data_IF_618868565846
#
_entry.id   IF_618868565846
#
_cell.length_a   1.000
_cell.length_b   1.000
_cell.length_c   1.000
_cell.angle_alpha   90.00
_cell.angle_beta   90.00
_cell.angle_gamma   90.00
#
_symmetry.space_group_name_H-M   'P 1'
#
loop_
_entity.id
_entity.type
_entity.pdbx_description
1 polymer ?
#
# COMPACT_ATOMS: atom_id res chain seq x y z
N UNK A 1 -8.01 -19.36 3.58
CA UNK A 1 -7.94 -19.86 5.11
C UNK A 1 -6.71 -19.19 5.43
N UNK A 2 -5.70 -19.32 4.32
CA UNK A 2 -4.50 -18.39 4.56
C UNK A 2 -4.23 -17.14 4.18
N UNK A 3 -5.01 -16.97 3.10
CA UNK A 3 -5.26 -15.31 2.70
C UNK A 3 -5.84 -14.83 3.66
N UNK A 4 -6.82 -15.51 3.93
CA UNK A 4 -8.08 -14.55 5.02
C UNK A 4 -7.20 -14.49 5.92
N UNK A 5 -5.99 -15.04 6.96
CA UNK A 5 -5.64 -15.05 7.82
C UNK A 5 -4.08 -14.23 7.65
N UNK A 6 -3.88 -14.31 6.68
CA UNK A 6 -2.94 -13.25 6.31
C UNK A 6 -3.03 -11.51 6.11
N UNK A 7 -4.16 -11.72 5.34
CA UNK A 7 -5.20 -10.51 5.19
C UNK A 7 -5.91 -9.34 6.60
N UNK A 8 -5.63 -10.50 7.80
CA UNK A 8 -6.09 -10.48 8.92
C UNK A 8 -4.89 -9.80 9.61
N UNK A 9 -3.48 -10.76 9.30
CA UNK A 9 -2.36 -9.98 10.36
C UNK A 9 -2.02 -8.66 9.86
N UNK A 10 -2.19 -8.69 8.77
CA UNK A 10 -1.96 -7.14 8.10
C UNK A 10 -2.35 -5.80 8.96
N UNK A 11 -3.54 -6.02 9.56
CA UNK A 11 -3.48 -5.00 10.52
C UNK A 11 -2.64 -5.10 11.71
N UNK A 12 -2.25 -6.29 12.17
CA UNK A 12 -1.18 -5.86 13.37
C UNK A 12 -0.37 -4.66 12.93
N UNK A 13 0.19 -5.04 11.65
CA UNK A 13 1.39 -3.87 11.35
C UNK A 13 0.36 -2.92 11.08
N UNK A 14 -0.21 -2.21 11.47
CA UNK A 14 -1.47 -0.82 11.44
C UNK A 14 -1.07 -0.14 12.98
N UNK A 15 -0.69 -1.15 13.57
CA UNK A 15 -0.67 -0.87 15.23
C UNK A 15 0.61 0.33 15.31
N UNK A 16 1.14 0.64 14.28
CA UNK A 16 1.68 1.89 14.02
C UNK A 16 0.77 3.21 14.33
N UNK A 17 0.78 3.76 15.93
CA UNK A 17 0.18 5.09 15.45
C UNK A 17 -0.31 5.87 14.56
N UNK A 18 0.71 6.56 13.46
CA UNK A 18 0.43 7.17 12.36
C UNK A 18 -0.88 6.29 11.23
N UNK A 19 -0.70 5.23 11.22
CA UNK A 19 -1.31 4.42 10.65
C UNK A 19 -2.68 4.39 10.89
N UNK A 20 -3.37 3.95 12.36
CA UNK A 20 -4.40 4.16 12.92
C UNK A 20 -5.67 5.15 12.46
N UNK A 21 -4.85 6.70 12.01
CA UNK A 21 -5.94 8.02 11.94
C UNK A 21 -5.76 8.19 11.03
N UNK A 22 -5.58 6.95 9.79
CA UNK A 22 -5.53 7.57 8.17
C UNK A 22 -6.70 6.21 7.90
N UNK A 23 -7.97 6.70 7.42
CA UNK A 23 -9.05 6.29 6.91
C UNK A 23 -8.57 5.17 5.63
N UNK A 24 -7.71 5.67 5.03
CA UNK A 24 -7.22 4.67 3.73
C UNK A 24 -6.56 3.55 3.82
N UNK A 25 -6.37 3.35 5.22
CA UNK A 25 -5.90 1.90 5.62
C UNK A 25 -7.09 1.19 6.21
N UNK A 26 -7.69 1.67 6.53
CA UNK A 26 -9.10 1.01 6.94
C UNK A 26 -9.75 0.41 5.86
N UNK A 27 -9.99 1.39 4.81
CA UNK A 27 -10.66 1.30 3.09
C UNK A 27 -9.54 0.16 3.06
N UNK A 28 -8.04 -0.02 2.93
CA UNK A 28 -7.10 -1.12 2.58
C UNK A 28 -7.40 -2.27 3.32
N UNK A 29 -7.26 -2.25 4.00
CA UNK A 29 -8.06 -3.66 4.90
C UNK A 29 -9.52 -4.52 4.64
N UNK A 30 -10.04 -3.47 4.43
CA UNK A 30 -11.71 -4.05 4.28
C UNK A 30 -11.11 -4.16 2.20
N UNK A 31 -10.75 -4.26 1.84
CA UNK A 31 -10.01 -4.26 0.32
C UNK A 31 -9.88 -5.63 0.55
N UNK A 32 -8.32 -6.07 1.35
CA UNK A 32 -7.32 -7.12 1.56
C UNK A 32 -8.31 -8.33 1.77
N UNK A 33 -9.19 -7.98 3.05
CA UNK A 33 -9.97 -9.17 3.60
C UNK A 33 -11.32 -9.46 2.51
N UNK A 34 -11.84 -8.65 1.66
CA UNK A 34 -12.61 -8.72 1.36
C UNK A 34 -12.38 -9.76 -0.01
N UNK A 35 -11.34 -8.94 -0.38
CA UNK A 35 -10.84 -10.10 -1.87
C UNK A 35 -10.07 -11.77 -1.52
N UNK A 36 -9.65 -11.60 -0.14
CA UNK A 36 -8.61 -12.71 0.10
C UNK A 36 -10.44 -13.98 0.06
N UNK A 37 -11.14 -13.20 1.19
CA UNK A 37 -12.62 -14.12 1.44
C UNK A 37 -13.19 -14.47 0.13
N UNK A 38 -13.28 -13.79 -1.14
CA UNK A 38 -13.61 -14.14 -2.14
C UNK A 38 -12.84 -15.22 -3.02
N UNK A 39 -11.64 -15.08 -2.88
CA UNK A 39 -10.62 -15.83 -3.43
C UNK A 39 -10.81 -16.93 -3.44
N UNK A 40 -10.45 -17.31 -1.48
CA UNK A 40 -10.68 -18.35 -1.31
C UNK A 40 -11.89 -19.52 -1.35
N UNK A 41 -12.75 -18.64 -1.12
CA UNK A 41 -14.50 -19.64 -1.21
C UNK A 41 -14.91 -19.50 -2.88
N UNK A 42 -14.26 -18.84 -3.59
CA UNK A 42 -14.93 -19.21 -4.94
C UNK A 42 -14.23 -19.40 -6.06
N UNK A 43 -12.71 -19.06 -5.87
CA UNK A 43 -11.78 -19.31 -7.38
C UNK A 43 -11.06 -20.29 -6.87
N UNK A 44 -10.69 -20.75 -5.57
CA UNK A 44 -9.17 -21.39 -4.83
C UNK A 44 -9.22 -22.05 -3.86
N UNK A 45 -9.57 -23.50 -3.64
CA UNK A 45 -9.20 -24.28 -2.67
C UNK A 45 -7.93 -24.38 -2.12
N UNK A 46 -7.04 -23.18 -1.70
CA UNK A 46 -5.82 -23.01 -2.06
C UNK A 46 -4.87 -23.74 -0.85
N UNK A 47 -3.61 -24.87 -0.67
CA UNK A 47 -3.21 -25.50 0.62
C UNK A 47 -2.46 -24.23 0.95
N UNK A 48 -2.04 -24.07 2.64
CA UNK A 48 -1.86 -23.34 3.75
C UNK A 48 -0.56 -22.56 3.58
N UNK A 49 0.58 -23.08 3.19
CA UNK A 49 1.79 -22.87 2.29
C UNK A 49 2.09 -23.17 1.34
N UNK A 50 1.15 -22.34 0.30
CA UNK A 50 1.83 -22.37 -1.35
C UNK A 50 2.06 -20.81 -1.96
N UNK A 51 3.63 -21.19 -2.63
CA UNK A 51 3.73 -20.25 -3.61
C UNK A 51 3.02 -19.22 -4.10
N UNK A 52 1.54 -20.00 -4.84
CA UNK A 52 0.68 -19.34 -5.28
C UNK A 52 -0.17 -18.94 -4.23
N UNK A 53 -0.31 -19.21 -3.18
CA UNK A 53 -1.27 -18.40 -2.03
C UNK A 53 -0.32 -16.78 -1.40
N UNK A 54 0.96 -16.94 -1.53
CA UNK A 54 1.65 -16.08 -1.36
C UNK A 54 1.83 -15.15 -2.45
N UNK A 55 1.66 -15.22 -3.65
CA UNK A 55 2.15 -14.44 -4.99
C UNK A 55 0.73 -13.65 -4.97
N UNK A 56 -0.12 -14.59 -4.93
CA UNK A 56 -1.63 -14.08 -4.55
C UNK A 56 -1.75 -12.78 -3.52
N UNK A 57 -1.59 -13.14 -2.61
CA UNK A 57 -1.17 -12.17 -1.41
C UNK A 57 -0.79 -11.01 -1.84
N UNK A 58 0.85 -11.10 -2.38
CA UNK A 58 1.69 -10.24 -2.81
C UNK A 58 1.01 -9.41 -3.56
N UNK A 59 0.35 -10.16 -4.92
CA UNK A 59 -0.64 -8.98 -5.80
C UNK A 59 -1.65 -8.42 -5.51
N UNK A 60 -2.53 -8.80 -4.35
CA UNK A 60 -3.81 -7.84 -3.64
C UNK A 60 -3.22 -6.90 -2.90
N UNK A 61 -2.03 -7.30 -2.10
CA UNK A 61 -1.67 -6.22 -1.15
C UNK A 61 -1.06 -4.80 -1.94
N UNK A 62 -0.33 -5.40 -3.26
CA UNK A 62 0.18 -3.94 -4.24
C UNK A 62 -1.20 -3.23 -5.08
N UNK A 63 -2.02 -4.18 -5.48
CA UNK A 63 -3.58 -3.41 -5.95
C UNK A 63 -3.82 -2.69 -5.05
N UNK A 64 -4.34 -2.97 -3.67
CA UNK A 64 -5.26 -2.61 -3.04
C UNK A 64 -4.51 -1.64 -2.12
N UNK A 65 -3.14 -1.04 -2.15
CA UNK A 65 -1.90 -0.17 -1.68
C UNK A 65 -2.38 0.62 -3.03
N UNK A 66 -1.48 0.32 -3.34
CA UNK A 66 -1.83 1.37 -4.81
C UNK A 66 -3.53 2.07 -5.17
N UNK A 67 -4.40 1.59 -4.84
CA UNK A 67 -5.62 2.46 -5.11
C UNK A 67 -5.64 3.06 -3.73
N UNK A 68 -5.40 2.47 -2.34
CA UNK A 68 -5.49 3.58 -1.43
C UNK A 68 -4.44 4.45 -1.30
N UNK A 69 -3.32 4.48 -1.68
CA UNK A 69 -2.18 5.79 -2.31
C UNK A 69 -2.91 7.02 -3.24
N UNK A 70 -3.38 6.18 -4.23
CA UNK A 70 -4.07 7.00 -4.95
C UNK A 70 -5.34 7.84 -4.68
N UNK A 71 -6.06 7.26 -3.97
CA UNK A 71 -7.57 8.14 -3.14
C UNK A 71 -6.46 8.87 -2.08
N UNK A 72 -6.11 8.46 -1.61
CA UNK A 72 -5.42 9.28 -0.14
C UNK A 72 -4.14 11.31 -0.74
N UNK A 73 -4.15 10.88 -2.19
CA UNK A 73 -3.15 11.86 -2.87
C UNK A 73 -4.79 12.46 -2.88
N UNK A 74 -5.81 12.33 -4.03
CA UNK A 74 -6.62 13.13 -4.21
C UNK A 74 -7.67 13.78 -3.15
N UNK A 75 -7.80 13.14 -2.24
CA UNK A 75 -8.26 13.88 -0.83
C UNK A 75 -7.26 14.72 -0.43
N UNK A 76 -6.17 14.60 -0.02
CA UNK A 76 -4.91 15.46 0.21
C UNK A 76 -4.92 16.90 -0.69
N UNK A 77 -5.32 16.62 -1.97
CA UNK A 77 -5.40 18.00 -3.12
C UNK A 77 -7.21 18.38 -2.88
N UNK A 78 -8.04 17.86 -2.91
CA UNK A 78 -8.84 18.21 -2.17
C UNK A 78 -9.10 19.04 -0.98
N UNK A 79 -8.25 18.53 0.39
CA UNK A 79 -8.12 18.87 1.71
C UNK A 79 -7.39 20.54 0.66
N UNK A 80 -6.74 20.19 0.24
CA UNK A 80 -5.83 21.64 -0.11
C UNK A 80 -6.51 22.57 -0.65
N UNK A 81 -7.68 22.24 -1.82
CA UNK A 81 -7.93 23.67 -2.36
C UNK A 81 -9.29 24.03 -1.57
N UNK A 82 -10.24 23.34 -0.54
CA UNK A 82 -10.81 23.66 0.72
C UNK A 82 -10.40 24.57 1.58
N UNK A 83 -8.79 24.64 1.98
CA UNK A 83 -8.29 24.58 3.22
C UNK A 83 -8.56 24.04 4.19
N UNK A 84 -9.47 22.72 4.19
CA UNK A 84 -9.46 21.53 5.31
C UNK A 84 -8.32 20.96 5.79
N UNK A 85 -8.40 20.44 6.72
CA UNK A 85 -6.81 19.42 7.44
C UNK A 85 -6.62 18.44 6.42
N UNK A 86 -5.03 18.71 6.22
CA UNK A 86 -4.63 17.66 4.69
C UNK A 86 -4.20 17.05 5.97
N UNK A 87 -3.70 15.50 4.91
CA UNK A 87 -3.02 14.12 5.21
C UNK A 87 -1.51 14.78 5.08
N UNK A 88 -1.06 14.22 6.88
CA UNK A 88 0.37 14.59 6.63
C UNK A 88 1.13 14.15 5.93
N UNK A 89 2.64 14.52 5.25
CA UNK A 89 3.33 13.91 4.35
C UNK A 89 4.07 12.28 4.89
N UNK A 90 4.32 12.59 5.76
CA UNK A 90 5.00 10.82 6.60
C UNK A 90 3.80 10.49 6.23
N UNK A 91 2.31 10.51 6.04
CA UNK A 91 1.37 9.03 6.05
C UNK A 91 1.05 9.03 4.57
N UNK A 92 1.53 9.48 3.53
CA UNK A 92 1.27 9.89 2.21
C UNK A 92 2.86 8.62 1.60
N UNK A 93 4.09 9.10 2.58
CA UNK A 93 4.97 8.62 2.17
C UNK A 93 5.45 7.09 3.05
N UNK A 94 4.64 6.65 3.48
CA UNK A 94 4.24 5.71 4.48
C UNK A 94 3.54 4.79 3.29
N UNK A 95 2.14 5.32 2.77
CA UNK A 95 1.96 4.60 1.66
C UNK A 95 2.28 4.08 0.23
N UNK A 96 3.55 5.25 0.10
CA UNK A 96 4.75 5.25 -0.83
C UNK A 96 5.50 3.22 -0.85
N UNK A 97 6.14 3.78 0.73
CA UNK A 97 6.84 2.40 1.12
C UNK A 97 6.40 1.42 1.42
N UNK A 98 4.95 1.43 1.67
CA UNK A 98 4.23 -0.09 1.67
C UNK A 98 3.77 -0.38 0.63
N UNK A 99 4.38 -0.15 -0.56
CA UNK A 99 3.74 -0.88 -2.40
C UNK A 99 2.97 -0.08 -2.80
N UNK A 100 2.41 1.48 -2.11
CA UNK A 100 1.91 2.28 -3.14
C UNK A 100 2.53 3.40 -4.02
N UNK A 101 3.46 3.20 -4.32
CA UNK A 101 4.32 3.84 -4.97
C UNK A 101 3.41 4.30 -6.41
N UNK A 102 3.50 3.37 -7.41
CA UNK A 102 2.97 3.67 -8.43
C UNK A 102 1.33 4.24 -8.60
N UNK A 103 0.37 4.42 -7.71
CA UNK A 103 -0.39 4.54 -7.77
C UNK A 103 -0.67 6.22 -6.60
N UNK A 104 0.51 6.39 -5.87
CA UNK A 104 1.12 8.25 -5.31
C UNK A 104 1.63 8.77 -7.07
N UNK A 105 2.42 7.50 -7.75
CA UNK A 105 3.05 8.70 -8.84
C UNK A 105 2.02 9.32 -9.77
N UNK A 106 0.59 8.03 -10.29
CA UNK A 106 -0.26 8.50 -11.09
C UNK A 106 -1.08 9.43 -10.60
N UNK A 107 -1.49 9.52 -9.26
CA UNK A 107 -2.07 10.15 -8.59
C UNK A 107 -1.57 12.00 -8.53
N UNK A 108 -0.21 11.43 -8.02
CA UNK A 108 0.67 13.07 -8.71
C UNK A 108 0.88 13.92 -10.51
N UNK A 109 0.54 12.67 -11.19
CA UNK A 109 0.60 13.54 -12.49
C UNK A 109 -1.18 13.80 -12.68
N UNK A 110 -1.95 12.54 -11.96
CA UNK A 110 -3.53 13.38 -12.50
C UNK A 110 -3.80 14.28 -12.12
N UNK A 111 -3.57 14.62 -10.47
CA UNK A 111 -4.41 15.63 -9.53
C UNK A 111 -2.85 16.65 -9.30
N UNK A 112 -2.05 16.68 -10.56
CA UNK A 112 -0.83 17.85 -10.37
C UNK A 112 -0.52 18.13 -8.93
N UNK A 113 -0.53 17.43 -8.14
CA UNK A 113 -0.49 17.50 -6.57
C UNK A 113 1.09 17.08 -6.44
N UNK A 114 1.65 17.94 -5.46
CA UNK A 114 2.81 17.67 -5.04
C UNK A 114 4.32 17.64 -5.97
N UNK A 115 3.96 17.22 -7.18
CA UNK A 115 4.69 16.91 -8.34
C UNK A 115 5.83 17.91 -8.43
N UNK A 116 5.98 19.22 -7.87
CA UNK A 116 6.88 20.17 -8.12
C UNK A 116 7.75 20.66 -6.90
N UNK A 117 6.79 20.06 -5.89
CA UNK A 117 7.95 19.94 -4.37
C UNK A 117 8.97 19.25 -4.37
N UNK A 118 10.42 19.84 -4.55
CA UNK A 118 11.72 19.05 -4.59
C UNK A 118 12.05 18.13 -3.39
N UNK A 119 11.63 18.87 -2.21
CA UNK A 119 11.65 17.54 -1.01
C UNK A 119 10.80 16.82 -0.80
N UNK A 120 9.76 16.89 -1.58
CA UNK A 120 8.78 15.47 -1.57
C UNK A 120 9.02 15.10 -2.87
N UNK A 121 9.91 15.50 -3.75
CA UNK A 121 9.80 14.41 -5.07
C UNK A 121 11.15 13.52 -4.43
N UNK A 122 12.32 13.97 -3.77
CA UNK A 122 13.33 13.56 -3.06
C UNK A 122 13.23 12.44 -1.77
N UNK A 123 12.10 12.98 -1.17
CA UNK A 123 11.79 11.46 0.07
C UNK A 123 11.16 10.34 -1.01
N UNK A 124 9.83 11.14 -2.33
CA UNK A 124 9.47 9.85 -3.08
C UNK A 124 10.33 9.01 -3.54
N UNK A 125 11.67 9.58 -4.25
CA UNK A 125 12.42 8.88 -4.92
C UNK A 125 13.18 7.67 -3.73
N UNK A 126 13.86 8.55 -2.67
CA UNK A 126 14.05 7.81 -1.27
C UNK A 126 14.04 6.45 -1.18
N UNK A 127 12.38 6.51 -0.42
CA UNK A 127 11.37 5.82 -0.55
C UNK A 127 11.45 4.03 -1.62
N UNK A 128 11.32 5.19 -2.75
CA UNK A 128 11.27 3.61 -3.72
C UNK A 128 12.67 2.77 -3.65
N UNK A 129 13.28 3.86 -3.92
CA UNK A 129 14.90 3.09 -3.82
C UNK A 129 15.18 2.44 -2.42
N UNK A 130 14.64 2.20 -1.16
CA UNK A 130 14.81 1.66 0.25
C UNK A 130 13.86 0.77 0.06
N UNK A 131 12.86 0.93 -0.40
CA UNK A 131 12.03 -0.53 -0.78
C UNK A 131 12.50 -1.42 -2.06
N UNK A 132 13.29 -1.26 -2.81
CA UNK A 132 13.49 -1.73 -4.25
C UNK A 132 14.96 -2.40 -3.10
N UNK A 133 15.58 -2.13 -2.32
CA UNK A 133 16.70 -2.19 -2.13
C UNK A 133 16.38 -3.50 -0.63
N UNK A 134 15.23 -3.36 -0.03
CA UNK A 134 14.44 -4.04 1.08
C UNK A 134 13.97 -5.53 0.31
N UNK A 135 13.43 -5.29 -1.05
CA UNK A 135 12.98 -6.25 -1.94
C UNK A 135 13.80 -7.76 -2.02
N UNK A 136 15.08 -6.37 -2.91
CA UNK A 136 16.54 -7.18 -3.42
C UNK A 136 17.04 -8.14 -2.10
N UNK A 137 17.58 -7.42 -0.89
CA UNK A 137 17.72 -8.18 0.23
C UNK A 137 17.06 -9.19 0.67
N UNK A 138 15.33 -9.51 0.90
CA UNK A 138 14.80 -10.52 0.85
C UNK A 138 14.80 -11.38 -0.01
N UNK A 139 14.57 -11.16 -1.42
CA UNK A 139 15.06 -12.57 -2.50
C UNK A 139 16.17 -12.78 -2.47
N UNK A 140 17.05 -12.04 -2.02
CA UNK A 140 18.92 -12.91 -2.09
C UNK A 140 18.75 -13.86 -0.56
N UNK A 141 18.12 -13.07 0.54
CA UNK A 141 18.02 -14.19 1.40
C UNK A 141 17.49 -15.15 1.17
N UNK A 142 15.70 -15.32 0.42
CA UNK A 142 15.44 -16.70 -0.19
C UNK A 142 15.96 -17.44 -0.92
N UNK A 143 16.77 -16.86 -1.46
CA UNK A 143 17.51 -17.58 -2.58
C UNK A 143 16.71 -17.76 -3.81
N UNK A 144 16.04 -16.89 -4.18
CA UNK A 144 15.38 -16.79 -5.74
C UNK A 144 16.21 -15.74 -6.51
N UNK A 145 17.32 -15.29 -6.03
CA UNK A 145 17.98 -14.03 -7.29
C UNK A 145 19.58 -15.07 -6.67
#
# INVERSE_FOLDING_TARGET
MLLTFLAILTPFLALVRPLQRNRFFIFYFAMMIGSAYITENYYFKTALFSHKTLMLFVVYHLICMNIAAFLAYGDDKRAAVRGDWRIPEAHLHTLEFLGGWLGAYVAQKVFHHKSKKRSYQAMFWFMLVLEGAAIYIILKYLKLI
#
